data_IF_805044024177
#
_entry.id   IF_805044024177
#
_cell.length_a   1.000
_cell.length_b   1.000
_cell.length_c   1.000
_cell.angle_alpha   90.00
_cell.angle_beta   90.00
_cell.angle_gamma   90.00
#
_symmetry.space_group_name_H-M   'P 1'
#
loop_
_entity.id
_entity.type
_entity.pdbx_description
1 polymer ?
#
# COMPACT_ATOMS: atom_id res chain seq x y z
N UNK A 1 -50.39 84.93 -0.52
CA UNK A 1 -50.57 83.65 0.62
C UNK A 1 -49.89 84.47 1.89
N UNK A 2 -50.28 85.29 2.43
CA UNK A 2 -51.76 85.11 3.88
C UNK A 2 -50.96 84.85 4.77
N UNK A 3 -50.54 86.35 5.58
CA UNK A 3 -51.69 86.58 6.50
C UNK A 3 -50.82 85.94 7.49
N UNK A 4 -50.91 86.61 9.34
CA UNK A 4 -51.29 87.57 9.78
C UNK A 4 -50.28 88.18 11.40
N UNK A 5 -49.93 89.27 11.24
CA UNK A 5 -49.88 90.37 12.33
C UNK A 5 -50.78 89.85 13.63
N UNK A 6 -50.39 90.48 14.84
CA UNK A 6 -51.10 91.09 15.99
C UNK A 6 -49.94 92.24 16.94
N UNK A 7 -50.49 93.23 16.44
CA UNK A 7 -49.62 94.21 17.55
C UNK A 7 -50.50 93.83 18.97
N UNK A 8 -49.72 94.93 20.22
CA UNK A 8 -50.71 95.90 20.85
C UNK A 8 -49.76 96.27 22.06
N UNK A 9 -49.54 97.90 21.90
CA UNK A 9 -49.57 98.85 22.48
C UNK A 9 -49.26 99.35 23.94
N UNK A 10 -48.63 100.53 23.60
CA UNK A 10 -48.12 101.79 24.33
C UNK A 10 -49.04 102.35 24.94
N UNK A 11 -49.18 102.91 26.44
CA UNK A 11 -49.98 104.14 26.48
C UNK A 11 -49.19 104.52 28.19
N UNK A 12 -48.87 106.07 28.49
CA UNK A 12 -48.32 106.18 29.25
C UNK A 12 -48.88 107.03 30.38
N UNK A 13 -48.78 107.52 31.79
CA UNK A 13 -48.89 108.77 32.67
C UNK A 13 -48.10 109.06 33.64
N UNK A 14 -46.84 110.15 34.20
CA UNK A 14 -47.01 111.48 34.56
C UNK A 14 -46.87 111.33 36.08
N UNK A 15 -46.52 112.18 36.60
CA UNK A 15 -45.62 112.36 38.06
C UNK A 15 -46.50 113.30 38.75
N UNK A 16 -46.66 113.08 40.23
CA UNK A 16 -46.92 114.23 41.06
C UNK A 16 -46.32 114.21 42.09
N UNK A 17 -45.40 115.75 42.27
CA UNK A 17 -44.95 115.63 43.54
C UNK A 17 -45.72 115.81 44.77
N UNK A 18 -45.19 115.66 45.74
CA UNK A 18 -45.74 116.02 47.15
C UNK A 18 -44.98 115.45 48.01
N UNK A 19 -44.21 117.15 48.43
CA UNK A 19 -43.53 117.41 49.99
C UNK A 19 -44.22 117.13 51.29
N UNK A 20 -44.33 116.47 52.60
CA UNK A 20 -44.51 117.25 53.62
C UNK A 20 -42.78 116.64 54.37
N UNK A 21 -42.67 117.25 55.20
CA UNK A 21 -41.64 116.91 56.46
C UNK A 21 -41.37 115.83 57.46
N UNK A 22 -40.70 114.81 57.50
CA UNK A 22 -40.61 114.38 58.56
C UNK A 22 -39.23 114.27 58.94
N UNK A 23 -38.36 114.71 60.07
CA UNK A 23 -36.96 114.77 59.67
C UNK A 23 -36.41 113.68 61.20
N UNK A 24 -35.15 113.01 60.41
CA UNK A 24 -34.39 112.27 61.91
C UNK A 24 -34.83 110.71 62.23
N UNK A 25 -34.85 109.83 61.29
CA UNK A 25 -34.44 108.76 61.96
C UNK A 25 -34.06 107.64 60.79
N UNK A 26 -33.50 108.38 59.35
CA UNK A 26 -33.26 107.17 58.33
C UNK A 26 -31.84 107.16 58.18
N UNK A 27 -30.92 107.97 59.21
CA UNK A 27 -29.34 107.87 58.52
C UNK A 27 -28.53 106.90 58.93
N UNK A 28 -29.51 105.64 59.97
CA UNK A 28 -28.10 104.39 59.88
C UNK A 28 -28.53 103.35 59.16
N UNK A 29 -29.82 103.71 58.56
CA UNK A 29 -29.98 102.19 57.10
C UNK A 29 -29.22 102.58 56.15
N UNK A 30 -29.37 104.03 55.52
CA UNK A 30 -28.55 103.79 54.21
C UNK A 30 -27.01 103.71 54.23
N UNK A 31 -26.47 103.64 55.50
CA UNK A 31 -25.08 103.76 55.16
C UNK A 31 -24.97 101.51 54.87
N UNK A 32 -25.74 100.99 56.08
CA UNK A 32 -25.77 99.67 55.76
C UNK A 32 -26.12 99.06 54.84
N UNK A 33 -27.05 99.69 53.77
CA UNK A 33 -27.70 99.32 52.54
C UNK A 33 -26.97 99.31 51.08
N UNK A 34 -25.81 100.59 51.61
CA UNK A 34 -24.71 101.09 50.38
C UNK A 34 -23.66 99.87 50.82
N UNK A 35 -23.44 99.58 51.76
CA UNK A 35 -22.38 98.52 51.47
C UNK A 35 -22.42 97.21 51.41
N UNK A 36 -23.59 96.65 51.76
CA UNK A 36 -24.45 95.75 51.27
C UNK A 36 -24.42 95.87 49.52
N UNK A 37 -24.90 96.77 48.96
CA UNK A 37 -24.85 96.74 47.77
C UNK A 37 -23.23 97.02 46.86
N UNK A 38 -22.53 97.55 47.68
CA UNK A 38 -21.48 97.58 46.83
C UNK A 38 -20.22 95.80 47.30
N UNK A 39 -20.68 95.18 48.16
CA UNK A 39 -20.56 93.65 48.63
C UNK A 39 -21.67 92.93 47.32
N UNK A 40 -22.53 93.09 47.18
CA UNK A 40 -23.39 92.06 45.93
C UNK A 40 -22.85 92.50 44.93
N UNK A 41 -21.98 93.92 44.19
CA UNK A 41 -21.31 94.07 42.54
C UNK A 41 -20.43 93.36 42.65
N UNK A 42 -19.66 93.50 44.03
CA UNK A 42 -18.47 92.92 43.65
C UNK A 42 -18.43 91.38 43.91
N UNK A 43 -19.02 90.87 44.50
CA UNK A 43 -19.56 89.27 44.81
C UNK A 43 -19.86 89.18 43.53
N UNK A 44 -20.91 89.43 42.96
CA UNK A 44 -21.43 89.58 41.52
C UNK A 44 -19.90 89.62 40.19
N UNK A 45 -19.07 90.67 40.27
CA UNK A 45 -17.90 90.87 39.78
C UNK A 45 -17.52 89.42 39.34
N UNK A 46 -16.92 88.79 40.56
CA UNK A 46 -15.99 87.57 40.90
C UNK A 46 -16.82 86.79 40.10
N UNK A 47 -18.34 86.28 40.13
CA UNK A 47 -18.82 85.63 39.91
C UNK A 47 -18.92 85.39 38.08
N UNK A 48 -18.94 86.64 37.76
CA UNK A 48 -18.68 86.52 36.30
C UNK A 48 -17.53 86.47 35.84
N UNK A 49 -16.17 87.06 36.15
CA UNK A 49 -15.36 86.52 36.25
C UNK A 49 -14.68 84.61 36.08
N UNK A 50 -15.34 84.02 37.16
CA UNK A 50 -15.18 82.67 37.30
C UNK A 50 -16.08 81.77 36.55
N UNK A 51 -17.38 82.66 36.00
CA UNK A 51 -18.06 81.58 35.13
C UNK A 51 -17.41 81.56 33.61
N UNK A 52 -17.15 82.83 32.98
CA UNK A 52 -16.19 83.34 32.05
C UNK A 52 -14.83 82.60 32.09
N UNK A 53 -14.21 82.16 32.85
CA UNK A 53 -12.49 81.47 33.10
C UNK A 53 -13.18 79.94 32.52
N UNK A 54 -14.55 79.13 33.37
CA UNK A 54 -14.72 77.82 32.87
C UNK A 54 -14.71 77.71 31.78
N UNK A 55 -15.57 78.58 31.02
CA UNK A 55 -16.53 78.11 29.92
C UNK A 55 -15.36 78.12 29.17
N UNK A 56 -14.03 78.63 29.14
CA UNK A 56 -13.00 78.88 28.29
C UNK A 56 -11.59 77.43 28.53
N UNK A 57 -12.23 76.91 30.00
CA UNK A 57 -11.50 75.73 30.44
C UNK A 57 -12.25 74.46 29.32
N UNK A 58 -13.03 74.74 29.48
CA UNK A 58 -14.09 73.40 28.81
C UNK A 58 -14.29 73.42 27.75
N UNK A 59 -13.60 74.87 27.01
CA UNK A 59 -13.93 74.53 25.14
C UNK A 59 -12.54 74.36 24.83
N UNK A 60 -11.01 74.58 25.48
CA UNK A 60 -10.31 74.41 25.45
C UNK A 60 -10.18 72.60 25.48
N UNK A 61 -11.08 71.98 26.50
CA UNK A 61 -11.00 70.74 26.95
C UNK A 61 -11.21 69.40 26.24
N UNK A 62 -12.61 70.13 25.45
CA UNK A 62 -13.21 70.10 24.32
C UNK A 62 -12.60 69.55 23.02
N UNK A 63 -11.85 70.50 22.39
CA UNK A 63 -11.30 70.37 21.60
C UNK A 63 -9.82 69.56 21.52
N UNK A 64 -9.26 69.46 22.46
CA UNK A 64 -7.89 68.19 23.44
C UNK A 64 -8.86 67.02 23.12
N UNK A 65 -10.09 66.92 23.80
CA UNK A 65 -10.71 65.66 23.43
C UNK A 65 -10.91 64.99 21.86
N UNK A 66 -11.52 66.26 20.81
CA UNK A 66 -11.78 65.81 19.72
C UNK A 66 -10.82 65.57 19.14
N UNK A 67 -9.41 65.76 19.36
CA UNK A 67 -7.95 65.84 18.71
C UNK A 67 -7.23 64.20 19.10
N UNK A 68 -7.76 63.69 20.35
CA UNK A 68 -7.77 62.74 20.66
C UNK A 68 -8.52 61.26 20.23
N UNK A 69 -9.61 61.90 20.02
CA UNK A 69 -10.57 60.60 19.43
C UNK A 69 -10.10 60.48 17.69
N UNK A 70 -9.57 61.55 17.30
CA UNK A 70 -9.45 61.61 15.69
C UNK A 70 -7.83 60.83 16.09
N UNK A 71 -6.85 60.72 16.26
CA UNK A 71 -5.70 60.55 16.60
C UNK A 71 -6.07 58.70 17.00
N UNK A 72 -7.04 58.75 18.00
CA UNK A 72 -6.97 57.30 18.35
C UNK A 72 -7.75 56.51 17.25
N UNK A 73 -8.88 56.88 16.90
CA UNK A 73 -9.15 56.80 15.24
C UNK A 73 -8.50 56.14 14.05
N UNK A 74 -7.48 57.02 13.78
CA UNK A 74 -6.14 56.97 12.81
C UNK A 74 -5.67 55.74 13.43
N UNK A 75 -4.94 55.64 15.07
CA UNK A 75 -4.33 54.39 15.45
C UNK A 75 -5.07 53.04 15.27
N UNK A 76 -6.19 53.44 15.45
CA UNK A 76 -7.33 51.60 14.94
C UNK A 76 -7.14 51.52 13.61
N UNK A 77 -7.50 52.63 12.66
CA UNK A 77 -7.39 52.68 11.45
C UNK A 77 -5.94 51.91 10.83
N UNK A 78 -4.70 52.18 11.56
CA UNK A 78 -3.22 52.12 10.93
C UNK A 78 -3.37 49.81 11.92
N UNK A 79 -3.44 50.08 13.11
CA UNK A 79 -2.98 48.51 13.74
C UNK A 79 -4.38 47.63 12.47
N UNK A 80 -5.92 48.02 12.19
CA UNK A 80 -6.30 47.45 11.48
C UNK A 80 -6.00 46.95 9.92
N UNK A 81 -4.96 47.89 9.41
CA UNK A 81 -4.56 47.92 8.05
C UNK A 81 -2.75 47.03 8.04
N UNK A 82 -2.66 46.94 9.37
CA UNK A 82 -1.24 46.06 9.50
C UNK A 82 -1.72 44.68 10.01
N UNK A 83 -2.76 44.31 10.60
CA UNK A 83 -3.39 42.81 10.75
C UNK A 83 -3.80 42.47 9.58
N UNK A 84 -4.65 43.50 8.73
CA UNK A 84 -5.35 42.85 7.42
C UNK A 84 -3.27 42.43 6.49
N UNK A 85 -2.41 43.22 6.70
CA UNK A 85 -1.67 42.84 5.79
C UNK A 85 -0.57 41.44 6.32
N UNK A 86 -0.71 42.05 7.53
CA UNK A 86 -0.37 40.55 7.78
C UNK A 86 -1.15 39.03 7.37
N UNK A 87 -2.43 39.26 7.89
CA UNK A 87 -3.31 38.06 6.95
C UNK A 87 -3.02 37.51 5.93
N UNK A 88 -2.94 38.63 5.06
CA UNK A 88 -2.34 38.63 3.53
C UNK A 88 -1.11 38.35 3.42
N UNK A 89 -0.07 38.37 3.89
CA UNK A 89 1.34 37.78 3.31
C UNK A 89 1.37 36.60 3.99
N UNK A 90 0.28 36.08 5.49
CA UNK A 90 0.34 34.80 6.39
C UNK A 90 -0.81 34.15 4.84
N UNK A 91 -1.73 34.34 3.92
CA UNK A 91 -2.57 33.31 3.14
C UNK A 91 -1.47 33.84 2.02
N UNK A 92 -0.51 34.31 1.33
CA UNK A 92 -0.14 34.16 0.52
C UNK A 92 1.54 33.03 0.91
N UNK A 93 1.98 33.12 1.60
CA UNK A 93 2.50 31.74 2.53
C UNK A 93 2.51 30.73 2.41
N UNK A 94 1.00 30.86 2.93
CA UNK A 94 0.12 29.59 2.85
C UNK A 94 -0.02 28.81 1.00
N UNK A 95 -0.22 29.59 0.69
CA UNK A 95 -0.51 29.23 -0.99
C UNK A 95 0.71 29.00 -1.82
N UNK A 96 1.71 29.59 -1.32
CA UNK A 96 3.33 29.19 -2.33
C UNK A 96 3.82 28.51 -1.84
N UNK A 97 3.86 27.84 -0.54
CA UNK A 97 4.04 26.48 0.51
C UNK A 97 3.05 24.70 0.31
N UNK A 98 2.09 25.66 -0.53
CA UNK A 98 1.04 24.19 -1.73
C UNK A 98 1.22 24.52 -2.57
N UNK A 99 2.68 24.72 -3.67
CA UNK A 99 2.74 24.37 -5.07
C UNK A 99 3.94 24.05 -4.77
N UNK A 100 4.67 23.02 -6.21
CA UNK A 100 6.17 22.18 -6.50
C UNK A 100 7.25 23.59 -6.96
N UNK A 101 8.12 23.41 -6.59
CA UNK A 101 9.06 24.17 -6.63
C UNK A 101 9.46 23.78 -8.30
N UNK A 102 9.60 24.49 -8.97
CA UNK A 102 9.95 24.94 -10.40
C UNK A 102 11.16 23.90 -10.89
N UNK A 103 10.59 23.26 -11.99
CA UNK A 103 11.44 22.09 -12.75
C UNK A 103 11.46 20.60 -12.20
N UNK A 104 10.68 20.55 -11.46
CA UNK A 104 10.97 18.97 -10.51
C UNK A 104 10.02 18.47 -12.02
N UNK A 105 10.51 16.67 -11.83
CA UNK A 105 10.44 15.97 -12.80
C UNK A 105 9.65 14.56 -11.72
N UNK A 106 8.12 14.00 -11.86
CA UNK A 106 8.09 13.13 -11.60
C UNK A 106 8.11 11.93 -12.42
N UNK A 107 8.89 11.27 -12.53
CA UNK A 107 8.98 10.12 -13.76
C UNK A 107 9.01 10.62 -14.87
N UNK A 108 9.91 11.32 -14.98
CA UNK A 108 9.89 11.91 -16.83
C UNK A 108 8.74 13.19 -17.19
N UNK A 109 8.10 13.47 -16.23
CA UNK A 109 6.84 14.26 -16.41
C UNK A 109 6.96 15.80 -15.44
N UNK A 110 7.19 17.01 -16.08
CA UNK A 110 7.27 18.35 -15.06
C UNK A 110 6.27 18.34 -14.50
N UNK A 111 6.53 18.82 -13.59
CA UNK A 111 5.37 18.91 -12.41
C UNK A 111 5.47 20.09 -11.47
N UNK A 112 6.47 21.35 -11.90
CA UNK A 112 6.83 22.15 -11.49
C UNK A 112 5.83 23.50 -11.53
N UNK A 113 5.75 23.93 -10.71
CA UNK A 113 4.72 25.21 -10.19
C UNK A 113 3.27 24.63 -9.78
N UNK A 114 3.10 23.29 -10.16
CA UNK A 114 1.65 22.77 -9.92
C UNK A 114 1.08 22.87 -8.16
N UNK A 115 -0.04 22.83 -7.97
CA UNK A 115 -0.66 22.47 -6.94
C UNK A 115 -0.36 21.06 -6.21
N UNK A 116 -0.44 20.63 -4.89
CA UNK A 116 -0.21 19.58 -4.37
C UNK A 116 -1.77 18.63 -5.31
N UNK A 117 -2.93 19.27 -4.96
CA UNK A 117 -3.97 18.64 -6.08
C UNK A 117 -3.66 17.65 -7.57
N UNK A 118 -2.90 18.66 -8.11
CA UNK A 118 -2.92 18.19 -9.78
C UNK A 118 -1.69 17.51 -9.85
N UNK A 119 -0.82 17.62 -8.77
CA UNK A 119 0.76 16.25 -8.67
C UNK A 119 -0.03 15.39 -8.24
N UNK A 120 -1.31 14.99 -6.95
CA UNK A 120 -1.50 14.01 -6.81
C UNK A 120 -2.62 13.44 -7.71
N UNK A 121 -3.24 14.08 -8.72
CA UNK A 121 -3.89 13.37 -9.71
C UNK A 121 -2.73 12.93 -10.96
N UNK A 122 -1.79 13.32 -10.98
CA UNK A 122 -0.51 12.87 -11.54
C UNK A 122 -0.08 11.70 -11.40
N UNK A 123 0.19 11.39 -10.09
CA UNK A 123 0.63 10.28 -9.69
C UNK A 123 -0.67 9.08 -9.22
N UNK A 124 -1.49 9.36 -9.25
CA UNK A 124 -2.38 8.71 -9.25
C UNK A 124 -2.90 7.81 -10.73
N UNK A 125 -2.77 8.79 -11.44
CA UNK A 125 -2.77 8.40 -12.94
C UNK A 125 -1.67 7.66 -13.63
N UNK A 126 -0.03 7.92 -13.03
CA UNK A 126 0.80 7.00 -13.34
C UNK A 126 0.87 5.75 -12.45
N UNK A 127 0.54 6.01 -11.18
CA UNK A 127 0.09 4.38 -10.87
C UNK A 127 -0.35 3.43 -10.86
N UNK A 128 -2.15 4.04 -11.86
CA UNK A 128 -2.63 3.27 -12.14
C UNK A 128 -1.79 2.49 -13.25
N UNK A 129 -0.84 2.96 -13.88
CA UNK A 129 0.07 2.04 -14.87
C UNK A 129 1.12 1.15 -14.50
N UNK A 130 1.51 1.65 -13.13
CA UNK A 130 2.16 1.13 -12.69
C UNK A 130 1.93 -0.47 -11.34
N UNK A 131 0.98 -0.16 -11.16
CA UNK A 131 0.43 -0.87 -10.14
C UNK A 131 0.13 -2.47 -10.36
N UNK A 132 0.21 -3.26 -10.19
CA UNK A 132 -0.19 -4.08 -9.97
C UNK A 132 -0.51 -5.15 -8.75
N UNK A 133 -1.80 -5.66 -8.45
CA UNK A 133 -2.27 -6.53 -8.23
C UNK A 133 -1.38 -7.82 -7.51
N UNK A 134 -1.04 -8.43 -6.30
CA UNK A 134 -0.27 -9.50 -6.12
C UNK A 134 -0.89 -11.02 -6.70
N UNK A 135 -0.27 -11.81 -7.38
CA UNK A 135 -0.80 -13.02 -7.74
C UNK A 135 -0.52 -14.07 -7.00
N UNK A 136 -1.43 -14.87 -6.44
CA UNK A 136 -1.48 -15.71 -5.28
C UNK A 136 -0.74 -17.53 -6.51
N UNK A 137 0.08 -17.61 -5.47
CA UNK A 137 0.85 -19.38 -5.67
C UNK A 137 -0.32 -19.69 -5.86
N UNK A 138 -0.45 -21.05 -7.00
CA UNK A 138 -1.29 -21.77 -7.15
C UNK A 138 -1.07 -23.66 -7.52
N UNK A 139 -1.81 -24.03 -6.75
CA UNK A 139 -1.59 -25.71 -6.78
C UNK A 139 -2.61 -26.48 -8.21
N UNK A 140 -1.54 -27.26 -8.89
CA UNK A 140 -2.55 -28.37 -9.88
C UNK A 140 -2.36 -29.92 -9.34
N UNK A 141 -3.97 -29.79 -9.43
CA UNK A 141 -4.20 -31.05 -8.13
C UNK A 141 -3.94 -32.16 -9.08
N UNK A 142 -3.50 -31.81 -10.62
CA UNK A 142 -3.12 -33.74 -11.21
C UNK A 142 -1.74 -34.09 -11.73
N UNK A 143 -1.16 -32.41 -11.20
CA UNK A 143 0.65 -33.07 -11.08
C UNK A 143 1.31 -32.44 -9.76
N UNK A 144 0.27 -31.97 -8.80
CA UNK A 144 0.86 -31.44 -7.43
C UNK A 144 1.70 -30.46 -7.41
N UNK A 145 1.82 -29.67 -8.87
CA UNK A 145 3.05 -28.78 -9.01
C UNK A 145 3.21 -27.44 -8.39
N UNK A 146 3.36 -27.36 -7.84
CA UNK A 146 2.86 -25.74 -7.07
C UNK A 146 3.89 -24.44 -8.01
N UNK A 147 2.66 -23.45 -8.39
CA UNK A 147 3.06 -22.47 -9.30
C UNK A 147 3.50 -21.17 -8.33
N UNK A 148 4.47 -20.55 -8.30
CA UNK A 148 4.89 -19.28 -7.69
C UNK A 148 3.67 -18.04 -8.08
N UNK A 149 3.43 -17.68 -7.09
CA UNK A 149 3.08 -16.37 -7.10
C UNK A 149 3.81 -14.90 -7.38
N UNK A 150 3.23 -14.56 -7.37
CA UNK A 150 4.26 -12.99 -8.05
C UNK A 150 3.48 -12.12 -7.09
N UNK A 151 4.56 -11.15 -6.92
CA UNK A 151 4.73 -10.03 -5.91
C UNK A 151 3.75 -9.05 -6.85
N UNK A 152 2.83 -8.14 -6.03
CA UNK A 152 2.25 -7.09 -6.10
C UNK A 152 3.38 -6.07 -6.41
N UNK A 153 2.78 -4.62 -6.83
CA UNK A 153 3.22 -3.24 -6.32
C UNK A 153 2.28 -2.58 -6.41
N UNK A 154 2.30 -1.53 -5.34
CA UNK A 154 1.79 -0.48 -4.99
C UNK A 154 2.49 0.80 -4.55
N UNK A 155 1.92 1.78 -5.67
CA UNK A 155 2.76 2.83 -5.25
C UNK A 155 2.12 4.08 -3.94
N UNK A 156 3.28 4.45 -3.36
CA UNK A 156 3.12 4.71 -1.91
C UNK A 156 2.42 6.23 -2.39
N UNK A 157 1.41 6.63 -2.03
CA UNK A 157 1.17 8.37 -2.79
C UNK A 157 1.63 9.12 -1.85
N UNK A 158 1.46 8.68 -0.99
CA UNK A 158 1.54 9.92 0.07
C UNK A 158 3.32 9.91 0.60
N UNK A 159 3.85 9.34 -0.02
CA UNK A 159 5.83 9.18 0.26
C UNK A 159 5.99 9.52 -0.46
N UNK A 160 5.42 9.46 -2.07
CA UNK A 160 5.86 10.01 -3.18
C UNK A 160 5.62 11.66 -3.56
N UNK A 161 3.92 11.93 -2.84
CA UNK A 161 4.21 13.31 -2.95
C UNK A 161 4.65 14.41 -2.09
N UNK A 162 4.93 13.54 -0.48
CA UNK A 162 5.76 13.90 0.07
C UNK A 162 7.63 14.96 -0.50
N UNK A 163 8.10 13.70 -1.20
CA UNK A 163 8.90 13.67 -2.12
C UNK A 163 9.39 13.94 -3.18
N UNK A 164 8.00 14.71 -3.99
CA UNK A 164 7.63 15.75 -4.67
C UNK A 164 7.86 17.14 -3.87
N UNK A 165 6.73 17.37 -3.18
CA UNK A 165 6.75 18.82 -2.55
C UNK A 165 8.23 19.37 -1.53
N UNK A 166 8.95 18.27 -1.22
CA UNK A 166 9.97 18.24 -0.53
C UNK A 166 11.06 18.43 -1.53
N UNK A 167 11.13 18.06 -2.66
CA UNK A 167 12.04 17.86 -3.73
C UNK A 167 13.13 19.69 -4.15
N UNK A 168 14.18 19.69 -4.40
CA UNK A 168 14.97 21.04 -4.76
C UNK A 168 14.27 20.96 -6.14
N UNK A 169 14.73 22.46 -7.01
CA UNK A 169 14.23 23.06 -7.81
C UNK A 169 15.37 22.31 -9.05
N UNK A 170 14.68 21.72 -10.06
CA UNK A 170 15.12 20.78 -11.19
C UNK A 170 15.16 19.74 -10.59
N UNK A 171 15.02 18.56 -9.66
CA UNK A 171 15.35 17.07 -9.10
C UNK A 171 14.41 16.37 -9.80
N UNK A 172 14.78 15.14 -10.00
CA UNK A 172 13.92 14.09 -10.56
C UNK A 172 13.76 13.13 -9.18
N UNK A 173 12.43 12.80 -9.32
CA UNK A 173 12.02 12.30 -8.07
C UNK A 173 10.87 10.94 -8.97
N UNK A 174 11.07 9.96 -8.46
CA UNK A 174 10.48 8.39 -9.11
C UNK A 174 9.51 8.01 -8.05
N UNK A 175 8.79 7.12 -8.37
CA UNK A 175 7.16 6.81 -7.70
C UNK A 175 8.02 5.65 -6.95
N UNK A 176 7.18 6.06 -5.66
CA UNK A 176 7.51 4.84 -4.59
C UNK A 176 6.50 3.93 -4.38
N UNK A 177 7.40 2.87 -5.14
CA UNK A 177 6.55 1.87 -4.62
C UNK A 177 6.82 0.86 -3.57
N UNK A 178 6.37 0.38 -2.95
CA UNK A 178 5.91 -1.05 -2.11
C UNK A 178 5.94 -2.19 -2.77
N UNK A 179 6.61 -3.55 -2.29
CA UNK A 179 5.93 -4.49 -2.89
C UNK A 179 4.93 -5.31 -2.46
N UNK A 180 3.32 -5.71 -2.61
CA UNK A 180 2.74 -6.72 -2.21
C UNK A 180 3.21 -8.10 -2.00
N UNK A 181 3.09 -8.61 -0.98
CA UNK A 181 3.22 -10.69 -1.20
C UNK A 181 2.11 -10.47 -0.97
N UNK A 182 1.83 -11.70 -1.92
CA UNK A 182 0.20 -12.16 -1.98
C UNK A 182 -0.13 -13.15 -1.16
N UNK A 183 -1.24 -13.17 -0.84
CA UNK A 183 -1.86 -14.31 0.23
C UNK A 183 -1.48 -15.52 0.79
N UNK A 184 -1.16 -16.34 -0.57
CA UNK A 184 -0.69 -17.61 -0.64
C UNK A 184 0.86 -17.02 -1.51
N UNK A 185 1.37 -18.26 -0.91
CA UNK A 185 2.77 -18.03 -0.97
C UNK A 185 3.12 -19.94 -1.57
N UNK A 186 4.46 -19.87 -2.68
CA UNK A 186 4.49 -21.24 -2.59
C UNK A 186 5.13 -21.63 -1.27
N UNK A 187 5.61 -21.47 -0.16
CA UNK A 187 6.00 -21.68 0.96
C UNK A 187 4.72 -22.33 1.93
N UNK A 188 3.90 -21.87 1.73
CA UNK A 188 2.60 -22.58 2.30
C UNK A 188 2.09 -23.93 1.28
N UNK A 189 2.87 -24.48 0.37
CA UNK A 189 2.98 -25.45 0.14
C UNK A 189 3.46 -26.83 -0.49
N UNK A 190 4.89 -25.95 1.02
CA UNK A 190 6.39 -26.85 1.12
C UNK A 190 5.92 -27.99 2.11
N UNK A 191 5.33 -27.86 2.94
CA UNK A 191 5.35 -28.94 4.18
C UNK A 191 4.19 -29.56 3.56
N UNK A 192 3.37 -29.27 2.55
CA UNK A 192 1.96 -30.48 1.98
C UNK A 192 2.29 -31.32 1.07
N UNK A 193 3.26 -30.93 -0.02
CA UNK A 193 3.99 -31.45 -1.20
C UNK A 193 5.49 -31.83 -1.01
N UNK A 194 6.27 -33.16 -0.33
CA UNK A 194 7.15 -33.20 -0.20
C UNK A 194 7.94 -34.37 -1.07
N UNK A 195 9.02 -33.99 -1.44
CA UNK A 195 9.79 -34.91 -1.97
C UNK A 195 9.87 -36.22 -0.98
N UNK A 196 9.96 -37.75 -1.13
CA UNK A 196 9.90 -38.38 -0.23
C UNK A 196 11.23 -39.33 -0.55
N UNK A 197 11.70 -39.36 -1.93
CA UNK A 197 12.83 -40.00 -2.18
C UNK A 197 12.70 -39.51 -3.29
N UNK A 198 14.11 -39.51 -4.07
CA UNK A 198 14.70 -39.45 -5.96
C UNK A 198 15.85 -40.60 -5.88
N UNK A 199 15.66 -41.45 -7.60
CA UNK A 199 17.09 -42.12 -7.57
C UNK A 199 17.02 -41.58 -9.46
N UNK A 200 18.05 -41.91 -9.67
CA UNK A 200 18.79 -41.50 -10.93
C UNK A 200 19.85 -42.80 -11.40
N UNK A 201 19.26 -43.29 -12.83
CA UNK A 201 20.44 -44.82 -13.32
C UNK A 201 20.76 -43.84 -14.96
N UNK A 202 21.88 -44.56 -14.96
CA UNK A 202 22.39 -43.54 -16.04
C UNK A 202 22.06 -44.36 -17.56
N UNK A 203 22.08 -43.43 -18.42
CA UNK A 203 21.54 -43.77 -20.19
C UNK A 203 23.02 -44.20 -20.36
N UNK A 204 23.55 -45.09 -20.57
CA UNK A 204 24.72 -45.46 -21.51
C UNK A 204 24.07 -45.94 -22.99
N UNK A 205 22.98 -46.94 -23.28
CA UNK A 205 22.59 -47.06 -24.91
C UNK A 205 21.34 -46.21 -24.54
N UNK A 206 21.66 -45.32 -25.47
CA UNK A 206 21.02 -44.23 -26.38
C UNK A 206 20.27 -44.67 -27.69
N UNK A 207 20.29 -45.44 -27.86
CA UNK A 207 19.46 -46.04 -29.29
C UNK A 207 17.91 -45.67 -29.39
N UNK A 208 17.88 -45.03 -30.48
CA UNK A 208 16.43 -44.42 -30.56
C UNK A 208 14.96 -45.40 -30.08
N UNK A 209 14.78 -46.26 -30.32
CA UNK A 209 14.18 -47.44 -30.28
C UNK A 209 13.99 -47.71 -28.67
N UNK A 210 15.28 -47.60 -28.14
CA UNK A 210 15.55 -48.02 -26.45
C UNK A 210 14.74 -47.27 -25.64
N UNK A 211 14.88 -45.42 -25.90
CA UNK A 211 14.87 -44.48 -25.82
C UNK A 211 13.27 -43.98 -25.66
N UNK A 212 12.73 -44.57 -26.86
CA UNK A 212 11.35 -44.36 -27.29
C UNK A 212 10.64 -45.64 -25.86
N UNK A 213 11.27 -46.54 -26.38
CA UNK A 213 10.40 -47.65 -25.27
C UNK A 213 10.50 -47.15 -23.69
N UNK A 214 11.12 -46.85 -23.14
CA UNK A 214 11.61 -46.36 -21.80
C UNK A 214 10.33 -44.81 -21.66
N UNK A 215 10.28 -43.97 -22.68
CA UNK A 215 9.41 -42.72 -22.48
C UNK A 215 7.75 -43.63 -22.71
N UNK A 216 7.55 -44.56 -23.58
CA UNK A 216 6.34 -45.23 -23.66
C UNK A 216 6.03 -45.81 -22.57
N UNK A 217 7.03 -46.20 -21.85
CA UNK A 217 6.68 -47.09 -20.33
C UNK A 217 6.18 -45.86 -19.47
N UNK A 218 7.02 -44.78 -19.34
CA UNK A 218 6.83 -43.44 -18.14
C UNK A 218 5.97 -43.11 -18.88
N UNK A 219 5.16 -42.70 -19.94
CA UNK A 219 3.44 -41.98 -20.28
C UNK A 219 2.86 -43.01 -19.87
N UNK A 220 2.83 -44.39 -19.24
CA UNK A 220 1.73 -45.12 -18.44
C UNK A 220 1.58 -44.58 -17.40
N UNK A 221 2.87 -44.63 -16.79
CA UNK A 221 2.92 -44.59 -15.08
C UNK A 221 2.72 -43.66 -14.24
N UNK A 222 3.34 -42.14 -15.50
CA UNK A 222 2.64 -40.72 -15.11
C UNK A 222 1.42 -40.29 -14.56
N UNK A 223 1.85 -39.59 -13.58
CA UNK A 223 0.65 -39.01 -12.67
C UNK A 223 -0.11 -40.12 -11.88
N UNK A 224 0.05 -40.85 -12.08
CA UNK A 224 -0.56 -41.92 -11.21
C UNK A 224 -0.43 -41.98 -9.62
N UNK A 225 -1.73 -41.93 -9.04
CA UNK A 225 -1.48 -41.73 -7.22
C UNK A 225 -1.98 -43.19 -6.89
N UNK A 226 -0.88 -43.07 -5.95
CA UNK A 226 -0.68 -44.82 -5.19
C UNK A 226 -0.90 -44.08 -3.70
N UNK A 227 -2.22 -44.91 -3.17
CA UNK A 227 -2.88 -44.45 -2.01
C UNK A 227 -2.12 -44.61 -0.51
N UNK A 228 -2.31 -44.25 0.58
CA UNK A 228 -1.85 -45.27 1.96
C UNK A 228 -2.45 -46.72 1.86
N UNK A 229 -1.61 -47.52 1.71
CA UNK A 229 -1.61 -49.25 1.54
C UNK A 229 -2.22 -49.63 0.44
N UNK A 230 -2.08 -48.55 -0.62
CA UNK A 230 -1.98 -49.23 -2.06
C UNK A 230 -0.81 -49.89 -2.37
N UNK A 231 -0.88 -51.27 -3.03
CA UNK A 231 0.35 -51.62 -3.95
C UNK A 231 0.34 -51.02 -5.39
N UNK A 232 1.56 -50.73 -5.80
CA UNK A 232 1.73 -50.37 -6.92
C UNK A 232 2.29 -51.74 -7.64
N UNK A 233 1.82 -51.98 -8.86
CA UNK A 233 2.66 -52.63 -9.77
C UNK A 233 3.26 -52.88 -11.39
N UNK A 234 4.34 -52.59 -11.35
CA UNK A 234 4.82 -52.03 -12.71
C UNK A 234 4.20 -52.54 -13.77
N UNK A 235 4.23 -53.83 -14.21
CA UNK A 235 2.96 -54.61 -15.31
C UNK A 235 1.28 -54.09 -15.39
N UNK A 236 1.00 -54.00 -14.22
CA UNK A 236 -0.33 -53.16 -14.22
C UNK A 236 -0.13 -52.03 -15.02
N UNK A 237 0.65 -51.05 -14.40
CA UNK A 237 0.35 -49.72 -14.89
C UNK A 237 1.33 -49.78 -16.00
N UNK A 238 2.03 -50.62 -16.33
CA UNK A 238 2.70 -50.07 -18.23
C UNK A 238 1.83 -51.33 -18.87
N UNK A 239 1.52 -52.61 -18.75
CA UNK A 239 0.95 -53.67 -19.67
C UNK A 239 1.97 -54.18 -20.42
N UNK A 240 1.38 -54.92 -21.41
CA UNK A 240 2.28 -55.62 -22.00
C UNK A 240 3.15 -55.30 -23.03
N UNK A 241 4.42 -55.72 -23.32
CA UNK A 241 5.24 -54.65 -23.95
C UNK A 241 4.89 -55.51 -25.34
N UNK A 242 4.49 -55.01 -26.61
CA UNK A 242 4.15 -55.46 -27.79
C UNK A 242 4.48 -54.34 -28.68
N UNK A 243 4.32 -54.70 -30.36
CA UNK A 243 4.30 -54.06 -30.79
C UNK A 243 3.12 -53.02 -31.24
N UNK A 244 2.22 -53.47 -31.71
CA UNK A 244 0.70 -53.08 -31.41
C UNK A 244 0.32 -52.21 -30.05
N UNK A 245 1.21 -52.00 -29.38
CA UNK A 245 1.01 -51.02 -28.07
C UNK A 245 2.03 -49.67 -28.34
N UNK A 246 2.82 -49.96 -29.62
CA UNK A 246 4.08 -49.17 -29.45
C UNK A 246 5.01 -49.41 -29.44
N UNK A 247 5.77 -50.67 -28.69
CA UNK A 247 6.94 -50.84 -28.24
C UNK A 247 7.70 -51.46 -29.78
N UNK A 248 8.86 -50.81 -29.75
CA UNK A 248 10.05 -51.08 -30.49
C UNK A 248 11.19 -52.20 -30.56
N UNK A 249 11.64 -53.00 -31.05
CA UNK A 249 13.00 -53.96 -30.96
C UNK A 249 14.09 -53.08 -30.39
N UNK A 250 14.66 -53.63 -29.46
CA UNK A 250 16.21 -52.46 -28.50
C UNK A 250 16.64 -54.30 -27.89
N UNK A 251 17.49 -53.96 -27.42
CA UNK A 251 18.75 -55.26 -26.62
C UNK A 251 17.72 -55.06 -25.27
N UNK A 252 17.66 -56.74 -25.47
CA UNK A 252 16.85 -57.32 -24.06
C UNK A 252 18.21 -58.29 -23.87
N UNK A 253 17.85 -58.31 -21.84
CA UNK A 253 18.57 -59.83 -21.76
C UNK A 253 17.67 -60.64 -20.99
N UNK A 254 18.23 -61.84 -21.25
CA UNK A 254 17.06 -63.10 -21.27
C UNK A 254 17.92 -64.01 -20.51
N UNK A 255 17.32 -64.80 -19.88
CA UNK A 255 18.15 -65.77 -18.81
C UNK A 255 18.06 -67.14 -20.06
N UNK A 256 18.60 -67.83 -20.39
CA UNK A 256 18.49 -69.04 -21.30
C UNK A 256 19.52 -70.07 -20.71
N UNK A 257 19.20 -71.30 -20.97
CA UNK A 257 19.73 -72.82 -20.34
C UNK A 257 21.51 -72.82 -20.36
N UNK A 258 21.81 -71.71 -21.06
CA UNK A 258 23.27 -71.53 -21.17
C UNK A 258 23.47 -70.33 -20.57
N UNK A 259 23.06 -69.77 -19.65
CA UNK A 259 23.66 -68.49 -18.94
C UNK A 259 22.38 -67.24 -19.43
N UNK A 260 22.43 -66.51 -18.99
CA UNK A 260 21.98 -64.75 -19.81
C UNK A 260 22.84 -64.28 -21.00
N UNK A 261 21.85 -63.92 -22.11
CA UNK A 261 22.19 -63.82 -23.33
C UNK A 261 21.08 -62.37 -23.60
N UNK A 262 22.44 -61.96 -24.26
CA UNK A 262 21.70 -59.95 -24.74
C UNK A 262 21.28 -60.64 -26.57
N UNK A 263 20.21 -59.86 -26.80
CA UNK A 263 19.51 -59.90 -28.04
C UNK A 263 18.49 -58.92 -28.40
N UNK A 264 18.29 -58.67 -29.84
CA UNK A 264 17.41 -58.18 -29.57
C UNK A 264 15.67 -58.31 -29.66
N UNK A 265 14.76 -57.88 -28.77
CA UNK A 265 13.86 -57.89 -28.21
C UNK A 265 12.62 -56.82 -28.51
N UNK A 266 11.40 -57.42 -28.34
CA UNK A 266 10.51 -55.92 -28.33
C UNK A 266 10.56 -55.60 -26.94
N UNK A 267 10.44 -53.92 -26.50
CA UNK A 267 10.83 -53.41 -25.16
C UNK A 267 11.71 -53.17 -24.18
N UNK A 268 12.66 -53.20 -25.02
CA UNK A 268 14.08 -53.06 -24.83
C UNK A 268 14.25 -51.96 -23.76
N UNK A 269 15.11 -51.50 -22.64
CA UNK A 269 15.26 -50.23 -21.86
C UNK A 269 14.15 -50.69 -20.99
N UNK A 270 12.77 -50.92 -20.81
CA UNK A 270 11.98 -51.00 -19.81
C UNK A 270 12.15 -51.49 -18.53
N UNK A 271 13.10 -52.68 -18.25
CA UNK A 271 13.41 -52.87 -17.16
C UNK A 271 14.66 -51.62 -16.59
N UNK A 272 14.94 -50.75 -16.95
CA UNK A 272 15.52 -49.90 -16.36
C UNK A 272 14.84 -48.91 -15.86
N UNK A 273 13.80 -48.67 -16.05
CA UNK A 273 12.71 -47.96 -15.65
C UNK A 273 12.76 -48.75 -14.64
N UNK A 274 12.05 -49.91 -14.19
CA UNK A 274 11.65 -50.74 -13.56
C UNK A 274 12.48 -50.51 -12.52
N UNK A 275 13.98 -50.66 -12.46
CA UNK A 275 15.42 -50.47 -11.80
C UNK A 275 15.31 -48.94 -10.77
N UNK A 276 14.87 -48.42 -11.79
CA UNK A 276 14.95 -46.85 -11.41
C UNK A 276 13.98 -46.26 -10.24
N UNK A 277 12.50 -47.07 -10.96
CA UNK A 277 11.54 -47.07 -10.02
C UNK A 277 11.73 -47.68 -8.75
N UNK A 278 12.29 -48.62 -8.40
CA UNK A 278 12.63 -49.53 -7.59
C UNK A 278 13.49 -49.17 -6.38
N UNK A 279 14.90 -48.30 -7.06
CA UNK A 279 15.53 -47.87 -6.06
C UNK A 279 15.18 -46.52 -5.74
N UNK A 280 14.19 -45.97 -6.32
CA UNK A 280 13.24 -44.61 -5.69
C UNK A 280 12.58 -45.40 -4.40
N UNK A 281 11.40 -46.34 -4.75
CA UNK A 281 11.01 -47.02 -3.77
C UNK A 281 11.73 -47.44 -2.25
N UNK A 282 13.07 -47.93 -2.36
CA UNK A 282 14.35 -48.44 -1.43
C UNK A 282 14.38 -47.03 -0.53
N UNK A 283 15.13 -46.49 -1.47
CA UNK A 283 15.18 -44.92 -1.30
C UNK A 283 14.18 -44.01 -0.31
N UNK A 284 12.70 -44.29 -0.34
CA UNK A 284 12.05 -44.06 0.41
C UNK A 284 11.21 -44.77 1.37
N UNK A 285 12.06 -45.44 1.84
CA UNK A 285 11.50 -46.90 3.20
C UNK A 285 10.34 -47.38 3.09
N UNK A 286 9.68 -47.17 1.10
CA UNK A 286 8.55 -48.16 1.06
C UNK A 286 8.53 -49.80 1.03
N UNK A 287 7.39 -50.47 1.41
CA UNK A 287 7.74 -52.09 1.57
C UNK A 287 7.48 -52.81 0.13
N UNK A 288 9.03 -53.10 -0.29
CA UNK A 288 8.93 -53.96 -1.48
C UNK A 288 8.01 -55.29 -1.23
N UNK A 289 7.35 -55.73 -2.09
CA UNK A 289 6.47 -56.74 -2.01
C UNK A 289 6.59 -57.57 -3.42
N UNK A 290 7.64 -57.63 -3.99
CA UNK A 290 8.17 -58.13 -4.95
C UNK A 290 9.25 -57.67 -6.09
N UNK A 291 10.16 -58.46 -5.90
CA UNK A 291 11.58 -58.08 -6.99
C UNK A 291 12.70 -59.00 -7.61
N UNK A 292 12.91 -58.72 -8.08
CA UNK A 292 13.64 -60.05 -9.05
C UNK A 292 14.69 -59.16 -9.61
N UNK A 293 16.10 -59.90 -9.96
CA UNK A 293 17.05 -59.56 -9.96
C UNK A 293 17.64 -60.01 -11.39
N UNK A 294 18.69 -59.33 -12.65
CA UNK A 294 18.80 -59.70 -13.97
C UNK A 294 19.90 -60.88 -13.43
N UNK A 295 19.71 -62.05 -14.25
CA UNK A 295 20.97 -63.50 -13.96
C UNK A 295 22.08 -62.79 -14.88
N UNK A 296 22.75 -61.54 -15.59
CA UNK A 296 23.28 -61.05 -15.93
C UNK A 296 23.66 -59.53 -15.36
N UNK A 297 24.78 -59.30 -15.83
CA UNK A 297 25.69 -57.90 -15.34
C UNK A 297 24.95 -56.96 -16.42
N UNK A 298 24.18 -55.66 -15.75
CA UNK A 298 23.44 -54.70 -16.78
C UNK A 298 24.64 -53.46 -16.31
N UNK A 299 24.32 -52.50 -17.18
CA UNK A 299 25.23 -51.22 -17.24
C UNK A 299 24.79 -49.77 -16.65
N UNK A 300 23.63 -50.16 -15.84
CA UNK A 300 22.61 -48.75 -15.05
C UNK A 300 22.51 -49.36 -13.83
N UNK A 301 22.78 -50.41 -13.20
CA UNK A 301 22.47 -50.51 -12.13
C UNK A 301 23.77 -51.82 -11.45
N UNK A 302 24.19 -51.36 -9.91
CA UNK A 302 25.17 -52.70 -9.54
C UNK A 302 24.51 -54.33 -9.34
N UNK A 303 25.04 -55.20 -9.54
CA UNK A 303 24.79 -56.36 -9.93
C UNK A 303 24.51 -56.83 -8.23
N UNK A 304 22.35 -57.40 -8.76
CA UNK A 304 21.96 -57.80 -7.38
C UNK A 304 21.16 -56.72 -6.85
N UNK A 305 21.29 -55.13 -7.57
CA UNK A 305 20.43 -53.80 -7.39
C UNK A 305 19.82 -53.56 -7.89
N UNK A 306 18.68 -54.47 -8.91
CA UNK A 306 18.30 -54.07 -10.09
C UNK A 306 16.85 -54.82 -9.95
N UNK A 307 15.66 -54.17 -10.66
CA UNK A 307 14.34 -54.59 -10.75
C UNK A 307 13.48 -55.39 -12.19
N UNK A 308 14.21 -56.63 -12.55
CA UNK A 308 13.90 -57.42 -14.13
C UNK A 308 12.68 -57.43 -13.61
N UNK A 309 12.15 -57.32 -14.94
CA UNK A 309 10.27 -57.23 -15.17
C UNK A 309 9.92 -57.94 -16.03
N UNK A 310 9.04 -58.80 -16.69
CA UNK A 310 8.65 -59.65 -17.60
C UNK A 310 6.94 -59.81 -17.43
N UNK A 311 6.39 -59.32 -18.85
CA UNK A 311 4.72 -59.19 -18.40
C UNK A 311 4.37 -60.61 -18.05
N UNK A 312 3.46 -60.70 -17.49
CA UNK A 312 2.75 -62.00 -17.07
C UNK A 312 4.06 -63.37 -16.20
N UNK A 313 5.08 -62.76 -15.87
CA UNK A 313 6.03 -63.83 -14.94
C UNK A 313 6.68 -63.22 -14.20
N UNK A 314 7.79 -61.80 -14.48
CA UNK A 314 8.55 -61.01 -13.45
C UNK A 314 7.75 -59.78 -13.15
N UNK A 315 7.35 -59.38 -12.09
CA UNK A 315 6.69 -57.92 -11.42
C UNK A 315 7.82 -57.57 -10.19
N UNK A 316 7.77 -55.61 -10.45
CA UNK A 316 7.87 -55.27 -9.47
C UNK A 316 7.04 -54.68 -8.70
N UNK A 317 7.00 -54.19 -6.88
CA UNK A 317 5.49 -54.64 -6.25
C UNK A 317 6.16 -53.45 -5.35
N UNK A 318 5.42 -52.72 -4.84
CA UNK A 318 5.41 -51.86 -3.54
C UNK A 318 4.17 -51.67 -3.12
N UNK A 319 4.15 -51.41 -1.48
CA UNK A 319 3.05 -50.93 -0.81
C UNK A 319 3.53 -49.35 -0.46
N UNK A 320 2.59 -48.36 -0.68
CA UNK A 320 2.59 -47.27 -0.18
C UNK A 320 2.36 -47.18 1.53
N UNK A 321 3.54 -47.78 2.19
CA UNK A 321 3.23 -47.78 3.78
C UNK A 321 3.34 -46.08 4.74
N UNK A 322 3.33 -45.33 3.91
CA UNK A 322 2.89 -43.68 4.05
C UNK A 322 1.64 -43.49 4.44
N UNK A 323 1.73 -42.81 5.27
CA UNK A 323 0.15 -41.58 5.90
C UNK A 323 -0.52 -40.80 5.20
N UNK A 324 -0.01 -40.72 3.78
CA UNK A 324 -0.52 -40.19 2.69
C UNK A 324 0.22 -40.73 1.31
N UNK A 325 -0.70 -40.25 0.04
CA UNK A 325 -1.19 -40.37 -1.45
C UNK A 325 0.34 -40.35 -1.93
N UNK A 326 1.16 -40.91 -2.19
CA UNK A 326 2.28 -40.64 -3.54
C UNK A 326 1.92 -40.42 -5.18
N UNK A 327 3.08 -39.92 -5.85
CA UNK A 327 2.92 -39.94 -6.96
C UNK A 327 4.36 -40.11 -7.59
N UNK A 328 4.70 -41.12 -8.66
CA UNK A 328 5.92 -41.05 -9.33
C UNK A 328 6.08 -40.04 -9.84
N UNK A 329 7.06 -39.16 -10.27
CA UNK A 329 7.73 -38.19 -11.17
C UNK A 329 8.43 -38.90 -12.24
N UNK A 330 8.84 -38.52 -13.17
CA UNK A 330 10.09 -38.59 -14.13
C UNK A 330 10.75 -37.94 -14.80
N UNK A 331 11.75 -37.72 -14.66
CA UNK A 331 12.61 -36.94 -15.30
C UNK A 331 13.78 -37.72 -16.59
N UNK A 332 14.18 -37.38 -18.09
CA UNK A 332 14.61 -37.96 -18.52
C UNK A 332 15.29 -37.07 -19.34
N UNK A 333 16.65 -37.05 -19.36
CA UNK A 333 17.81 -36.06 -20.41
C UNK A 333 18.36 -36.98 -20.84
N UNK A 334 19.66 -36.47 -21.60
CA UNK A 334 20.34 -36.87 -22.55
C UNK A 334 21.01 -38.73 -21.97
N UNK A 335 21.89 -37.83 -20.70
CA UNK A 335 22.21 -39.11 -19.84
C UNK A 335 21.91 -39.91 -18.71
N UNK A 336 20.47 -39.67 -18.08
CA UNK A 336 20.32 -40.02 -16.90
C UNK A 336 18.39 -39.93 -17.08
N UNK A 337 18.13 -40.76 -16.47
CA UNK A 337 16.68 -41.08 -16.19
C UNK A 337 16.41 -41.27 -14.56
N UNK A 338 15.72 -40.17 -14.05
CA UNK A 338 15.21 -39.97 -12.60
C UNK A 338 13.93 -40.33 -12.50
N UNK A 339 13.71 -40.66 -11.35
CA UNK A 339 12.10 -40.96 -10.73
C UNK A 339 12.24 -40.45 -9.46
N UNK A 340 11.23 -39.56 -8.87
CA UNK A 340 11.18 -38.89 -8.28
C UNK A 340 9.92 -39.20 -7.32
N UNK A 341 9.54 -39.72 -6.47
CA UNK A 341 8.53 -40.24 -5.91
C UNK A 341 8.09 -38.90 -4.35
N UNK A 342 7.33 -38.31 -4.64
CA UNK A 342 6.44 -37.30 -4.06
C UNK A 342 5.40 -37.51 -3.34
N UNK A 343 4.91 -37.07 -2.48
CA UNK A 343 3.78 -37.33 -1.38
C UNK A 343 3.17 -36.30 -1.33
N UNK A 344 1.83 -36.21 -1.23
CA UNK A 344 0.90 -35.20 -0.96
C UNK A 344 0.45 -35.26 0.42
N UNK A 345 0.40 -34.57 1.84
CA UNK A 345 -0.05 -34.29 2.61
C UNK A 345 -1.60 -34.34 2.99
N UNK A 346 -2.03 -33.28 2.12
CA UNK A 346 -3.12 -32.48 2.18
C UNK A 346 -4.52 -33.62 1.57
N UNK A 347 -3.89 -34.87 0.33
CA UNK A 347 -5.15 -35.36 0.09
C UNK A 347 -5.10 -36.52 0.96
N UNK A 348 -6.58 -36.97 1.29
CA UNK A 348 -7.23 -37.99 2.24
C UNK A 348 -7.91 -38.70 1.18
N UNK A 349 -8.04 -40.23 1.38
CA UNK A 349 -9.03 -40.67 0.79
C UNK A 349 -10.41 -40.73 0.86
#
# INVERSE_FOLDING_TARGET
>A
MDNRSRNYKLLPWRPTFLFIKGHVLISKYIAVFCTLLIYFFTVCSLIYIMAGCSLRINQKADSQNEKIKQEFEVEQQQQNMDKALQEENEKAKKEDKNKVKDNVILEGTDVGGLSKEEVLKIIKKKAAKVEREPVNARYVPETWDVIPGKMGVKVNIEKTLKNVMDAEEGKKVKLVTEEIKPKVTSDSFKDRVVTVSSFSTPLVDKTPNRIHNIELAISKIRNKIIYPGEEFSFNESVGNRTAAEGYKNAIIIRKTKDGPKKEEGIGGGVCQLSTTIYKAAEAGGFTITERHDHSDEITYAEQGEDAAVSFGYLDFKFVNNKSFPIMLKFYMDENQLTVTIVGNKMIQR
#
